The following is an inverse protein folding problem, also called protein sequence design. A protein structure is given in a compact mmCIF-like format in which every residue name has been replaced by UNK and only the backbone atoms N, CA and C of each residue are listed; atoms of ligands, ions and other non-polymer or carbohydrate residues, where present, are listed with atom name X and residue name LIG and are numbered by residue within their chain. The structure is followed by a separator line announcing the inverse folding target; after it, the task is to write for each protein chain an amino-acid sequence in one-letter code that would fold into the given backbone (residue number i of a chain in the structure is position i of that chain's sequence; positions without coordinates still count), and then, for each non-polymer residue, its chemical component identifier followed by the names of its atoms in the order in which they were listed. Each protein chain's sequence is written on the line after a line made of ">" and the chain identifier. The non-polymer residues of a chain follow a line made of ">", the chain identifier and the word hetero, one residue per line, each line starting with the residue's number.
data_IF_572720347166
#
_entry.id   IF_572720347166
#
_cell.length_a   1.000
_cell.length_b   1.000
_cell.length_c   1.000
_cell.angle_alpha   90.00
_cell.angle_beta   90.00
_cell.angle_gamma   90.00
#
_symmetry.space_group_name_H-M   'P 1'
#
loop_
_entity.id
_entity.type
_entity.pdbx_description
1 polymer ?
#
# COMPACT_ATOMS: atom_id res chain seq x y z
N UNK A 1 -10.32 33.70 9.39
CA UNK A 1 -10.49 32.51 9.65
C UNK A 1 -11.47 32.19 10.54
N UNK A 2 -12.58 31.31 10.41
CA UNK A 2 -13.77 30.64 11.07
C UNK A 2 -12.87 29.67 12.35
N UNK A 3 -12.92 30.10 12.95
CA UNK A 3 -12.15 29.31 14.81
C UNK A 3 -13.29 28.48 14.49
N UNK A 4 -13.09 27.45 15.10
CA UNK A 4 -13.98 26.20 15.32
C UNK A 4 -14.46 26.04 16.99
N UNK A 5 -15.57 26.00 17.38
CA UNK A 5 -15.98 26.35 19.30
C UNK A 5 -15.49 24.98 19.58
N UNK A 6 -14.38 25.25 21.06
CA UNK A 6 -14.15 24.11 21.45
C UNK A 6 -15.12 23.57 22.15
N UNK A 7 -14.59 22.79 23.44
CA UNK A 7 -15.75 21.95 24.30
C UNK A 7 -15.96 23.05 25.40
N UNK A 8 -14.91 23.81 25.92
CA UNK A 8 -14.90 25.42 26.47
C UNK A 8 -16.07 26.13 26.06
N UNK A 9 -15.96 26.27 24.93
CA UNK A 9 -16.82 27.31 24.44
C UNK A 9 -18.23 27.02 24.46
N UNK A 10 -18.66 25.95 24.10
CA UNK A 10 -19.96 24.69 24.28
C UNK A 10 -20.33 25.26 25.75
N UNK A 11 -19.46 24.78 26.58
CA UNK A 11 -19.96 24.46 28.29
C UNK A 11 -20.35 26.11 28.37
N UNK A 12 -19.36 26.85 28.07
CA UNK A 12 -20.05 28.80 28.41
C UNK A 12 -21.08 29.14 27.78
N UNK A 13 -21.50 28.10 26.33
CA UNK A 13 -22.92 28.36 26.10
C UNK A 13 -23.81 27.96 26.56
N UNK A 14 -23.79 26.63 27.31
CA UNK A 14 -24.67 25.91 28.23
C UNK A 14 -24.88 27.00 29.38
N UNK A 15 -23.99 27.19 30.10
CA UNK A 15 -24.05 27.74 31.71
C UNK A 15 -25.04 29.27 31.57
N UNK A 16 -24.58 30.07 29.86
CA UNK A 16 -25.27 31.05 29.45
C UNK A 16 -26.40 31.01 29.51
N UNK A 17 -26.73 29.84 28.70
CA UNK A 17 -28.64 29.72 28.21
C UNK A 17 -29.24 29.07 29.78
N UNK A 18 -28.44 28.75 30.43
CA UNK A 18 -29.35 27.95 32.03
C UNK A 18 -29.41 29.43 32.64
N UNK A 19 -28.62 30.31 33.17
CA UNK A 19 -28.61 31.60 33.72
C UNK A 19 -29.79 32.60 32.78
N UNK A 20 -30.34 31.96 31.92
CA UNK A 20 -31.57 32.99 30.64
C UNK A 20 -30.54 34.20 30.18
N UNK A 21 -29.17 34.20 30.08
CA UNK A 21 -28.08 35.02 29.79
C UNK A 21 -29.22 35.05 28.06
N UNK A 22 -28.77 36.26 27.46
CA UNK A 22 -28.88 36.84 26.09
C UNK A 22 -27.87 36.13 25.03
N UNK A 23 -27.97 36.29 23.76
CA UNK A 23 -26.93 35.48 23.01
C UNK A 23 -25.84 36.79 22.47
N UNK A 24 -25.96 38.01 22.87
CA UNK A 24 -25.15 38.98 23.11
C UNK A 24 -24.41 38.41 23.85
N UNK A 25 -24.90 37.90 25.40
CA UNK A 25 -23.97 38.22 26.53
C UNK A 25 -23.31 37.04 26.39
N UNK A 26 -23.58 36.07 25.93
CA UNK A 26 -23.35 34.44 25.87
C UNK A 26 -22.20 35.04 24.75
N UNK A 27 -22.21 35.37 23.91
CA UNK A 27 -21.08 36.28 22.44
C UNK A 27 -19.90 36.58 22.68
N UNK A 28 -20.07 37.69 24.09
CA UNK A 28 -18.79 38.88 24.92
C UNK A 28 -18.38 37.54 25.90
N UNK A 29 -19.22 36.28 26.49
CA UNK A 29 -18.29 36.03 27.55
C UNK A 29 -16.93 35.24 26.57
N UNK A 30 -18.01 34.23 25.47
CA UNK A 30 -16.78 33.45 24.65
C UNK A 30 -15.75 33.78 23.61
N UNK A 31 -16.34 34.83 23.78
CA UNK A 31 -15.16 36.30 22.37
C UNK A 31 -15.51 35.30 21.08
N UNK A 32 -16.86 35.23 20.57
CA UNK A 32 -17.30 34.83 19.78
C UNK A 32 -18.64 35.70 19.09
N UNK A 33 -18.79 35.68 17.52
CA UNK A 33 -19.70 36.46 16.85
C UNK A 33 -20.69 35.94 17.74
N UNK A 34 -22.03 36.95 17.59
CA UNK A 34 -23.79 36.95 17.81
C UNK A 34 -23.88 35.37 17.22
N UNK A 35 -23.83 35.56 15.99
CA UNK A 35 -24.33 34.74 14.88
C UNK A 35 -23.66 33.27 14.63
N UNK A 36 -22.38 33.09 15.62
CA UNK A 36 -22.23 31.84 15.84
C UNK A 36 -22.53 31.13 16.86
N UNK A 37 -22.93 32.09 17.72
CA UNK A 37 -23.75 31.30 19.05
C UNK A 37 -25.45 30.91 18.73
N UNK A 38 -25.75 31.86 18.30
CA UNK A 38 -26.69 31.56 17.18
C UNK A 38 -27.48 30.30 16.72
N UNK A 39 -26.50 30.12 15.54
CA UNK A 39 -26.37 28.94 14.96
C UNK A 39 -25.87 27.33 15.60
N UNK A 40 -24.73 27.73 16.32
CA UNK A 40 -24.54 26.82 17.18
C UNK A 40 -25.75 25.67 17.95
N UNK A 41 -26.90 27.04 19.04
CA UNK A 41 -27.50 26.95 19.30
C UNK A 41 -28.63 26.60 18.86
N UNK A 42 -28.97 27.20 17.72
CA UNK A 42 -30.06 26.30 16.82
C UNK A 42 -30.22 24.91 16.26
N UNK A 43 -28.55 24.76 15.97
CA UNK A 43 -28.39 23.32 15.38
C UNK A 43 -28.50 22.40 16.39
N UNK A 44 -28.18 22.21 17.53
CA UNK A 44 -28.43 21.45 18.63
C UNK A 44 -29.44 21.38 20.03
N UNK A 45 -30.19 22.08 19.31
CA UNK A 45 -31.66 21.54 20.01
C UNK A 45 -32.29 22.89 20.82
N UNK A 46 -31.52 24.05 20.08
CA UNK A 46 -32.37 25.39 20.53
C UNK A 46 -32.08 25.42 22.43
N UNK A 47 -32.60 26.42 22.62
CA UNK A 47 -32.14 26.81 23.91
C UNK A 47 -32.45 26.40 25.35
N UNK A 48 -33.03 25.46 25.40
CA UNK A 48 -33.98 24.56 26.45
C UNK A 48 -33.17 23.23 26.13
N UNK A 49 -33.35 23.03 24.80
CA UNK A 49 -32.08 21.57 25.06
C UNK A 49 -30.86 21.28 24.89
N UNK A 50 -30.17 22.68 24.43
CA UNK A 50 -28.98 22.88 24.12
C UNK A 50 -27.96 22.08 25.69
N UNK A 51 -26.65 20.95 25.14
CA UNK A 51 -26.31 20.88 25.99
C UNK A 51 -25.10 20.83 25.63
N UNK A 52 -23.61 20.83 26.18
CA UNK A 52 -22.36 21.26 25.57
C UNK A 52 -21.76 19.87 25.12
N UNK A 53 -21.77 18.90 26.17
CA UNK A 53 -21.46 17.29 25.87
C UNK A 53 -22.26 16.81 24.55
N UNK A 54 -23.36 17.29 24.57
CA UNK A 54 -24.17 16.39 23.13
C UNK A 54 -23.55 17.31 21.88
N UNK A 55 -23.79 18.56 22.20
CA UNK A 55 -23.08 19.64 21.14
C UNK A 55 -21.80 18.87 20.07
N UNK A 56 -21.26 18.93 21.00
CA UNK A 56 -19.51 17.98 21.20
C UNK A 56 -19.34 17.37 20.24
N UNK A 57 -19.95 16.38 21.14
CA UNK A 57 -20.11 14.82 20.22
C UNK A 57 -20.90 15.03 18.68
N UNK A 58 -21.38 15.33 18.41
CA UNK A 58 -22.80 15.71 17.32
C UNK A 58 -21.40 16.42 16.40
N UNK A 59 -20.78 17.53 17.33
CA UNK A 59 -19.72 18.10 16.13
C UNK A 59 -18.83 17.16 15.51
N UNK A 60 -18.01 16.46 16.17
CA UNK A 60 -17.30 15.16 16.30
C UNK A 60 -17.53 14.64 15.55
N UNK A 61 -18.55 14.16 16.01
CA UNK A 61 -19.27 12.79 15.12
C UNK A 61 -19.54 13.69 13.41
N UNK A 62 -19.88 14.90 13.38
CA UNK A 62 -20.21 15.31 11.66
C UNK A 62 -18.70 15.41 11.02
N UNK A 63 -17.45 15.95 12.13
CA UNK A 63 -16.35 15.70 11.45
C UNK A 63 -15.86 14.59 11.05
N UNK A 64 -16.18 13.32 11.09
CA UNK A 64 -15.75 12.23 10.75
C UNK A 64 -15.83 11.94 9.23
N UNK A 65 -16.98 12.85 8.61
CA UNK A 65 -16.73 12.85 6.78
C UNK A 65 -16.64 11.43 6.40
N UNK A 66 -17.08 10.43 6.83
CA UNK A 66 -17.00 8.89 6.23
C UNK A 66 -17.10 9.02 4.98
N UNK A 67 -16.52 9.08 3.78
CA UNK A 67 -16.85 8.85 2.71
C UNK A 67 -16.67 7.50 2.38
N UNK A 68 -18.24 6.99 1.80
CA UNK A 68 -18.27 5.42 1.45
C UNK A 68 -16.57 5.52 -0.24
N UNK A 69 -16.60 4.62 -0.37
CA UNK A 69 -15.35 4.08 -1.42
C UNK A 69 -16.47 3.96 -2.70
N UNK A 70 -16.01 4.26 -3.52
CA UNK A 70 -17.02 4.50 -4.84
C UNK A 70 -17.53 3.44 -5.19
N UNK A 71 -16.39 2.18 -4.90
CA UNK A 71 -16.84 1.11 -5.01
C UNK A 71 -18.27 0.32 -4.02
N UNK A 72 -18.08 0.54 -3.31
CA UNK A 72 -18.93 0.23 -2.22
C UNK A 72 -20.60 1.12 -2.35
N UNK A 73 -20.53 2.31 -3.18
CA UNK A 73 -21.66 3.06 -3.14
C UNK A 73 -22.93 2.50 -3.71
N UNK A 74 -22.22 1.09 -4.70
CA UNK A 74 -23.63 0.50 -5.38
C UNK A 74 -23.12 -0.97 -5.16
N UNK A 75 -23.98 -1.77 -4.85
CA UNK A 75 -24.05 -2.67 -4.19
C UNK A 75 -24.04 -4.04 -5.81
N UNK A 76 -24.27 -3.39 -6.91
CA UNK A 76 -24.38 -3.94 -8.01
C UNK A 76 -22.28 -3.73 -8.64
N UNK A 77 -22.58 -2.74 -8.42
CA UNK A 77 -20.96 -2.39 -8.71
C UNK A 77 -19.80 -3.22 -8.50
N UNK A 78 -20.00 -3.47 -6.49
CA UNK A 78 -19.09 -3.76 -5.91
C UNK A 78 -19.37 -5.11 -6.34
N UNK A 79 -20.40 -6.03 -6.35
CA UNK A 79 -20.70 -7.45 -7.24
C UNK A 79 -19.71 -7.44 -8.50
N UNK A 80 -19.42 -6.96 -9.13
CA UNK A 80 -19.06 -7.28 -10.44
C UNK A 80 -17.46 -6.72 -10.79
N UNK A 81 -17.08 -5.92 -9.55
CA UNK A 81 -15.42 -5.37 -9.37
C UNK A 81 -14.94 -7.08 -8.73
N UNK A 82 -16.00 -7.25 -7.85
CA UNK A 82 -15.25 -7.95 -6.64
C UNK A 82 -15.26 -9.75 -7.52
N UNK A 83 -16.16 -9.82 -8.08
CA UNK A 83 -15.96 -10.95 -9.80
C UNK A 83 -15.15 -11.13 -10.49
N UNK A 84 -14.98 -9.66 -11.14
CA UNK A 84 -13.35 -9.86 -11.72
C UNK A 84 -11.94 -9.96 -11.25
N UNK A 85 -12.04 -9.38 -10.11
CA UNK A 85 -10.75 -9.55 -9.36
C UNK A 85 -10.35 -10.53 -9.04
N UNK A 86 -11.56 -11.37 -8.41
CA UNK A 86 -11.49 -13.12 -8.47
C UNK A 86 -10.99 -13.56 -9.47
N UNK A 87 -11.11 -13.18 -11.21
CA UNK A 87 -10.95 -13.68 -11.80
C UNK A 87 -9.28 -13.20 -12.71
N UNK A 88 -8.95 -12.45 -11.65
CA UNK A 88 -7.29 -12.13 -11.88
C UNK A 88 -7.38 -10.54 -12.96
N UNK A 89 -8.21 -10.29 -13.04
CA UNK A 89 -8.58 -8.78 -14.08
C UNK A 89 -7.49 -7.91 -12.94
N UNK A 90 -6.99 -6.90 -13.34
CA UNK A 90 -6.35 -5.23 -12.74
C UNK A 90 -7.57 -4.38 -12.80
N UNK A 91 -6.91 -3.62 -11.75
CA UNK A 91 -8.03 -2.41 -10.89
C UNK A 91 -8.08 -1.69 -12.43
N UNK A 92 -7.02 -1.60 -12.79
CA UNK A 92 -6.89 -1.00 -14.45
C UNK A 92 -7.89 -1.20 -15.77
N UNK A 93 -7.80 -2.48 -15.71
CA UNK A 93 -8.59 -3.27 -16.88
C UNK A 93 -10.31 -3.26 -16.45
N UNK A 94 -10.31 -3.52 -15.31
CA UNK A 94 -11.47 -3.27 -14.98
C UNK A 94 -12.51 -2.02 -15.27
N UNK A 95 -11.51 -0.89 -14.43
CA UNK A 95 -12.05 0.33 -15.11
C UNK A 95 -11.94 0.82 -16.22
N UNK A 96 -11.26 0.20 -17.33
CA UNK A 96 -11.64 0.11 -19.09
C UNK A 96 -12.54 -0.13 -19.19
N UNK A 97 -13.10 -1.33 -18.79
CA UNK A 97 -13.90 -2.51 -19.47
C UNK A 97 -15.42 -2.06 -18.84
N UNK A 98 -15.72 -1.53 -17.90
CA UNK A 98 -16.94 -0.99 -17.36
C UNK A 98 -17.88 -0.12 -18.26
N UNK A 99 -17.25 0.62 -19.16
CA UNK A 99 -18.32 1.85 -19.57
C UNK A 99 -18.48 0.97 -21.05
N UNK A 100 -17.86 -0.15 -20.80
CA UNK A 100 -17.75 -0.51 -22.65
C UNK A 100 -19.24 -1.81 -22.56
N UNK A 101 -19.13 -2.71 -20.99
CA UNK A 101 -19.71 -4.01 -20.89
C UNK A 101 -21.24 -3.12 -20.04
N UNK A 102 -20.95 -1.74 -19.57
CA UNK A 102 -22.51 -1.20 -18.80
C UNK A 102 -22.25 0.19 -19.26
N UNK A 103 -22.54 0.49 -20.54
CA UNK A 103 -23.04 1.87 -20.98
C UNK A 103 -24.02 2.64 -20.94
N UNK A 104 -25.15 2.15 -20.23
CA UNK A 104 -25.79 2.52 -20.02
C UNK A 104 -26.13 2.98 -18.11
N UNK A 105 -24.78 2.02 -17.41
CA UNK A 105 -25.04 2.67 -15.84
C UNK A 105 -23.86 3.36 -15.14
N UNK A 106 -24.03 4.32 -15.17
CA UNK A 106 -23.85 5.42 -14.76
C UNK A 106 -22.70 4.92 -13.51
N UNK A 107 -23.47 3.99 -12.22
CA UNK A 107 -22.84 3.71 -11.15
C UNK A 107 -21.36 2.70 -11.95
N UNK A 108 -21.46 2.08 -12.50
CA UNK A 108 -19.97 1.52 -13.41
C UNK A 108 -19.28 2.76 -13.62
N UNK A 109 -19.36 3.81 -14.10
CA UNK A 109 -18.06 4.61 -13.68
C UNK A 109 -17.03 4.80 -12.46
N UNK A 110 -16.16 3.91 -12.36
CA UNK A 110 -15.18 4.03 -11.08
C UNK A 110 -13.68 4.40 -12.02
N UNK A 111 -13.32 5.54 -11.36
CA UNK A 111 -11.53 5.32 -11.52
C UNK A 111 -11.08 3.60 -11.16
N UNK A 112 -9.73 3.41 -11.74
CA UNK A 112 -9.19 2.14 -11.53
C UNK A 112 -8.51 2.73 -9.42
N UNK A 113 -8.02 3.92 -9.66
CA UNK A 113 -7.87 4.56 -8.74
C UNK A 113 -8.65 4.60 -7.20
N UNK A 114 -9.70 4.91 -7.71
CA UNK A 114 -10.81 4.03 -6.54
C UNK A 114 -11.01 3.02 -6.03
N UNK A 115 -10.96 1.95 -7.36
CA UNK A 115 -11.01 0.48 -6.69
C UNK A 115 -9.58 0.11 -6.13
N UNK A 116 -8.53 1.04 -6.58
CA UNK A 116 -7.19 0.60 -5.31
C UNK A 116 -7.45 0.81 -3.93
N UNK A 117 -8.17 2.47 -3.79
CA UNK A 117 -8.83 2.83 -2.33
C UNK A 117 -9.77 1.95 -1.74
N UNK A 118 -10.12 1.45 -2.29
CA UNK A 118 -10.97 0.35 -1.97
C UNK A 118 -10.35 -1.03 -1.25
N UNK A 119 -9.63 -1.71 -2.41
CA UNK A 119 -8.72 -2.29 -1.82
C UNK A 119 -7.73 -2.48 -0.63
N UNK A 120 -7.34 -1.28 -0.62
CA UNK A 120 -6.04 -0.79 0.25
C UNK A 120 -6.89 -0.95 1.66
N UNK A 121 -8.29 -0.20 1.61
CA UNK A 121 -8.61 0.06 3.15
C UNK A 121 -9.56 -1.16 3.06
N UNK A 122 -9.67 -2.28 2.62
CA UNK A 122 -10.19 -3.58 2.74
C UNK A 122 -9.24 -4.54 3.81
N UNK A 123 -9.34 -4.77 5.02
CA UNK A 123 -9.15 -5.97 6.08
C UNK A 123 -7.74 -7.23 4.93
N UNK A 124 -6.42 -6.67 5.12
CA UNK A 124 -5.87 -8.23 4.65
C UNK A 124 -6.26 -9.49 4.98
N UNK A 125 -6.76 -9.92 5.87
CA UNK A 125 -7.50 -11.16 6.13
C UNK A 125 -8.55 -11.55 5.37
N UNK A 126 -9.75 -10.51 5.03
CA UNK A 126 -10.57 -10.58 3.54
C UNK A 126 -9.90 -10.50 2.51
N UNK A 127 -9.29 -9.75 1.97
CA UNK A 127 -8.77 -10.08 0.76
C UNK A 127 -7.94 -11.03 0.50
N UNK A 128 -7.27 -11.72 0.95
CA UNK A 128 -5.88 -13.09 1.39
C UNK A 128 -7.07 -13.72 1.11
N UNK A 129 -8.23 -13.74 1.60
CA UNK A 129 -8.86 -15.42 1.66
C UNK A 129 -9.76 -15.46 0.21
N UNK A 130 -9.98 -14.00 -0.06
CA UNK A 130 -10.74 -13.93 -1.48
C UNK A 130 -10.26 -13.63 -3.32
N UNK A 131 -9.41 -13.14 -2.84
CA UNK A 131 -8.55 -12.96 -4.04
C UNK A 131 -7.38 -13.22 -4.57
N UNK A 132 -6.52 -13.90 -3.53
CA UNK A 132 -5.12 -14.76 -3.83
C UNK A 132 -5.09 -15.87 -4.76
N UNK A 133 -4.94 -15.54 -5.65
CA UNK A 133 -4.67 -16.45 -7.28
C UNK A 133 -3.25 -16.16 -7.79
N UNK A 134 -2.27 -16.63 -8.30
CA UNK A 134 -1.24 -16.51 -9.14
C UNK A 134 -2.30 -16.33 -10.36
N UNK A 135 -1.88 -15.12 -11.39
CA UNK A 135 -2.33 -15.01 -13.15
C UNK A 135 -2.78 -16.40 -13.56
N UNK A 136 -2.38 -17.71 -12.98
CA UNK A 136 -2.03 -19.01 -14.30
C UNK A 136 -3.09 -19.80 -13.21
N UNK A 137 -3.90 -19.44 -12.35
CA UNK A 137 -4.65 -19.84 -11.12
C UNK A 137 -3.95 -21.15 -9.96
N UNK A 138 -2.76 -20.82 -10.44
CA UNK A 138 -1.82 -21.75 -9.50
C UNK A 138 -1.28 -21.48 -8.04
N UNK A 139 -1.05 -22.06 -7.34
CA UNK A 139 -0.76 -21.92 -6.03
C UNK A 139 1.19 -21.41 -5.37
N UNK A 140 1.91 -21.90 -6.65
CA UNK A 140 3.20 -21.77 -6.52
C UNK A 140 3.88 -21.54 -7.97
N UNK A 141 4.90 -20.70 -8.22
CA UNK A 141 5.64 -20.63 -9.36
C UNK A 141 6.46 -22.05 -9.87
N UNK A 142 6.68 -22.50 -10.99
CA UNK A 142 7.50 -23.53 -11.69
C UNK A 142 8.80 -22.36 -12.01
N UNK A 143 9.62 -23.41 -11.23
CA UNK A 143 11.20 -22.59 -11.31
C UNK A 143 11.69 -23.20 -12.85
N UNK A 144 12.25 -22.55 -13.48
CA UNK A 144 13.31 -22.98 -14.52
C UNK A 144 14.76 -23.56 -14.66
N UNK A 145 15.20 -23.81 -15.59
CA UNK A 145 16.53 -24.37 -14.85
C UNK A 145 18.15 -23.88 -14.02
N UNK A 146 18.19 -24.62 -13.27
CA UNK A 146 18.83 -24.21 -12.04
C UNK A 146 20.41 -23.95 -12.40
N UNK A 147 20.55 -22.91 -12.26
CA UNK A 147 22.26 -23.00 -12.82
C UNK A 147 23.29 -23.81 -11.70
N UNK A 148 24.46 -24.01 -11.52
CA UNK A 148 25.56 -24.64 -11.13
C UNK A 148 25.00 -23.73 -9.81
N UNK A 149 25.30 -24.69 -8.83
CA UNK A 149 25.20 -24.38 -6.86
C UNK A 149 26.27 -23.43 -7.03
N UNK A 150 25.99 -22.01 -6.11
CA UNK A 150 27.49 -21.16 -6.15
C UNK A 150 28.06 -21.57 -4.94
N UNK A 151 29.61 -21.08 -4.62
CA UNK A 151 29.93 -21.66 -3.35
C UNK A 151 29.27 -21.34 -2.06
N UNK A 152 29.41 -21.76 -1.19
CA UNK A 152 28.13 -22.03 0.17
C UNK A 152 28.90 -20.41 1.07
N UNK A 153 28.42 -19.73 0.98
CA UNK A 153 28.40 -18.44 1.97
C UNK A 153 29.00 -19.22 3.52
N UNK A 154 30.22 -18.82 3.99
CA UNK A 154 30.76 -18.70 5.22
C UNK A 154 29.97 -18.46 6.16
N UNK A 155 29.44 -18.75 7.07
CA UNK A 155 28.51 -18.01 8.37
C UNK A 155 27.54 -17.15 8.13
N UNK A 156 26.76 -17.91 6.98
CA UNK A 156 25.08 -17.24 6.72
C UNK A 156 24.47 -16.49 8.10
N UNK A 157 24.08 -15.29 8.89
CA UNK A 157 23.33 -14.60 9.45
C UNK A 157 22.04 -14.85 8.39
N UNK A 158 21.16 -15.23 9.08
CA UNK A 158 19.37 -15.39 8.68
C UNK A 158 18.82 -13.70 8.85
N UNK A 159 17.49 -13.74 8.28
CA UNK A 159 16.83 -12.54 8.48
C UNK A 159 16.18 -12.62 9.53
N UNK A 160 15.87 -13.99 10.55
CA UNK A 160 15.00 -14.28 11.31
C UNK A 160 16.06 -13.58 12.87
N UNK A 161 17.26 -13.62 12.21
CA UNK A 161 18.60 -13.28 13.83
C UNK A 161 18.74 -11.86 13.46
N UNK A 162 17.96 -10.97 13.24
CA UNK A 162 17.72 -9.09 13.04
C UNK A 162 18.08 -8.51 14.36
N UNK A 163 18.35 -7.65 14.33
CA UNK A 163 17.90 -7.14 16.08
C UNK A 163 16.81 -6.67 15.87
N UNK A 164 15.99 -6.25 17.28
CA UNK A 164 14.45 -6.76 17.48
C UNK A 164 14.36 -5.40 17.18
N UNK A 165 15.02 -4.03 17.13
CA UNK A 165 15.13 -2.72 17.41
C UNK A 165 14.94 -2.51 15.12
N UNK A 166 15.66 -3.14 14.25
CA UNK A 166 15.40 -3.26 13.02
C UNK A 166 14.27 -4.37 12.43
N UNK A 167 13.72 -4.84 13.69
CA UNK A 167 11.90 -5.37 13.15
C UNK A 167 10.61 -4.34 12.86
N UNK A 168 10.07 -4.73 12.58
CA UNK A 168 8.78 -4.02 11.99
C UNK A 168 8.91 -2.17 11.90
N UNK A 169 10.43 -1.83 11.12
CA UNK A 169 10.51 -0.74 10.74
C UNK A 169 10.25 0.68 11.19
N UNK A 170 11.02 0.58 12.82
CA UNK A 170 10.43 1.93 13.56
C UNK A 170 11.36 2.71 13.46
N UNK A 171 12.64 2.18 13.46
CA UNK A 171 14.09 2.53 13.90
C UNK A 171 14.58 2.78 13.31
N UNK A 172 15.12 4.17 12.68
CA UNK A 172 16.36 4.33 11.64
C UNK A 172 17.30 3.61 11.32
N UNK A 173 18.40 4.03 10.00
CA UNK A 173 19.85 3.35 10.53
C UNK A 173 19.74 1.85 10.05
N UNK A 174 18.89 1.36 10.08
CA UNK A 174 18.52 0.02 9.41
C UNK A 174 18.31 -0.03 7.87
N UNK A 175 19.59 -0.17 7.04
CA UNK A 175 19.68 -0.31 5.75
C UNK A 175 19.35 -2.06 5.42
N UNK A 176 18.63 -1.97 3.91
CA UNK A 176 18.73 -3.29 2.99
C UNK A 176 19.60 -3.04 1.69
N UNK A 177 20.37 -3.69 1.29
CA UNK A 177 21.48 -4.02 0.08
C UNK A 177 20.82 -4.66 -1.03
N UNK A 178 20.54 -4.18 -1.92
CA UNK A 178 20.42 -5.57 -3.20
C UNK A 178 21.89 -5.04 -4.27
N UNK A 179 22.22 -6.04 -5.31
CA UNK A 179 22.99 -5.78 -6.12
C UNK A 179 21.93 -5.83 -7.31
N UNK A 180 21.95 -4.54 -8.15
CA UNK A 180 21.27 -4.69 -9.57
C UNK A 180 22.49 -4.28 -10.29
N UNK A 181 22.48 -5.62 -11.16
CA UNK A 181 23.38 -5.78 -12.45
C UNK A 181 22.57 -5.35 -13.77
N UNK A 182 23.37 -4.56 -14.18
CA UNK A 182 22.94 -4.07 -16.13
C UNK A 182 23.03 -5.53 -17.14
N UNK A 183 22.64 -4.36 -18.46
CA UNK A 183 22.46 -5.69 -19.36
C UNK A 183 23.67 -6.17 -19.46
N UNK A 184 23.91 -7.96 -20.15
CA UNK A 184 24.77 -8.39 -20.10
C UNK A 184 25.64 -8.37 -19.13
N UNK A 185 25.87 -7.78 -17.79
CA UNK A 185 26.60 -8.01 -16.84
C UNK A 185 27.50 -6.57 -16.64
N UNK A 186 27.75 -5.57 -17.44
CA UNK A 186 28.70 -4.74 -17.72
C UNK A 186 28.98 -3.71 -16.95
N UNK A 187 27.68 -3.56 -16.01
CA UNK A 187 27.31 -2.16 -14.98
C UNK A 187 27.02 -2.92 -14.11
N UNK A 188 27.14 -2.07 -12.61
CA UNK A 188 26.46 -2.90 -11.82
C UNK A 188 26.41 -1.83 -10.55
N UNK A 189 24.84 -1.68 -9.95
CA UNK A 189 24.64 -0.47 -8.77
C UNK A 189 24.09 -1.50 -7.54
N UNK A 190 24.78 -1.30 -6.62
CA UNK A 190 23.94 -1.46 -4.89
C UNK A 190 23.47 -0.33 -4.96
N UNK A 191 22.20 -1.11 -4.32
CA UNK A 191 20.98 -0.34 -3.72
C UNK A 191 20.68 -0.11 -2.27
N UNK A 192 20.82 0.97 -1.55
CA UNK A 192 20.82 0.81 0.06
C UNK A 192 19.60 1.48 0.02
N UNK A 193 18.70 0.83 0.95
CA UNK A 193 17.35 1.32 1.54
C UNK A 193 17.16 1.46 2.98
N UNK A 194 16.96 2.49 3.36
CA UNK A 194 16.55 2.79 4.33
C UNK A 194 15.16 1.89 5.38
N UNK A 195 15.33 1.64 5.96
CA UNK A 195 14.35 0.25 6.40
C UNK A 195 12.88 1.55 6.66
N UNK A 196 13.12 2.47 7.58
CA UNK A 196 12.36 2.77 8.04
C UNK A 196 11.52 4.50 7.11
N UNK A 197 12.48 5.14 7.18
CA UNK A 197 12.33 6.21 6.02
C UNK A 197 11.74 5.76 4.48
N UNK A 198 12.43 4.71 3.89
CA UNK A 198 12.38 4.22 2.79
C UNK A 198 13.77 4.94 1.39
N UNK A 199 14.37 5.86 2.56
CA UNK A 199 15.16 6.29 1.49
C UNK A 199 16.34 5.61 1.09
N UNK A 200 16.43 5.98 -0.54
CA UNK A 200 16.75 4.98 -1.11
C UNK A 200 18.69 5.91 -1.91
N UNK A 201 19.43 5.19 -1.64
CA UNK A 201 20.74 5.23 -2.34
C UNK A 201 21.19 4.45 -3.08
N UNK A 202 21.69 5.08 -4.43
CA UNK A 202 22.03 4.02 -5.35
C UNK A 202 23.81 4.35 -5.56
N UNK A 203 24.62 3.52 -5.13
CA UNK A 203 26.05 3.18 -5.52
C UNK A 203 26.31 3.16 -6.72
N UNK A 204 27.39 3.82 -8.21
CA UNK A 204 27.42 3.29 -9.12
C UNK A 204 28.33 2.80 -8.56
N UNK A 205 28.96 1.01 -9.41
CA UNK A 205 29.92 -0.09 -9.26
C UNK A 205 30.44 0.14 -10.75
N UNK A 206 31.96 0.26 -10.27
CA UNK A 206 33.21 -0.59 -11.56
C UNK A 206 33.34 -1.82 -11.59
N UNK A 207 32.70 -2.77 -10.68
CA UNK A 207 32.91 -3.78 -10.72
C UNK A 207 31.93 -4.68 -9.65
N UNK A 208 31.60 -5.71 -9.80
CA UNK A 208 30.97 -6.64 -9.33
C UNK A 208 31.41 -7.72 -8.18
N UNK A 209 32.28 -7.44 -8.23
CA UNK A 209 32.98 -8.61 -6.86
C UNK A 209 32.78 -7.65 -5.55
N UNK A 210 33.34 -9.03 -4.40
CA UNK A 210 32.65 -8.37 -3.20
C UNK A 210 33.62 -7.06 -2.57
N UNK A 211 34.73 -7.33 -2.90
CA UNK A 211 35.93 -5.77 -2.36
C UNK A 211 35.10 -4.53 -3.42
N UNK A 212 34.98 -4.84 -4.41
CA UNK A 212 34.36 -3.26 -5.06
C UNK A 212 32.77 -2.79 -4.15
N UNK A 213 31.82 -3.76 -4.31
CA UNK A 213 31.06 -3.81 -3.72
C UNK A 213 31.34 -2.87 -2.25
N UNK A 214 31.74 -3.65 -1.53
CA UNK A 214 32.14 -2.99 -0.45
C UNK A 214 32.59 -1.99 0.13
N UNK A 215 33.42 -1.42 -0.85
CA UNK A 215 34.34 0.00 -1.05
C UNK A 215 33.32 0.80 -1.28
N UNK A 216 32.55 0.66 -2.41
CA UNK A 216 31.29 1.67 -2.76
C UNK A 216 30.56 2.01 -1.40
N UNK A 217 30.01 0.58 -1.10
CA UNK A 217 28.86 1.04 0.19
C UNK A 217 29.45 1.64 1.03
N UNK A 218 30.65 1.93 1.79
CA UNK A 218 31.12 2.50 2.92
C UNK A 218 31.61 3.89 2.39
N UNK A 219 32.03 3.97 0.95
CA UNK A 219 31.96 5.89 0.42
C UNK A 219 31.04 5.98 0.28
N UNK A 220 29.74 5.63 0.12
CA UNK A 220 28.55 6.08 0.35
C UNK A 220 27.81 6.46 1.53
N UNK A 221 28.35 5.86 2.40
CA UNK A 221 27.77 5.78 3.75
C UNK A 221 28.62 6.54 4.52
N UNK A 222 29.90 6.60 4.59
CA UNK A 222 30.46 7.04 6.01
C UNK A 222 30.44 8.62 5.98
N UNK A 223 29.81 9.07 5.09
CA UNK A 223 29.16 10.68 5.50
C UNK A 223 27.88 10.96 6.68
N UNK A 224 27.20 9.45 6.55
CA UNK A 224 25.60 9.72 7.29
C UNK A 224 25.97 9.55 8.83
N UNK A 225 24.61 10.25 10.26
CA UNK A 225 25.40 10.58 11.14
C UNK A 225 25.53 8.75 11.82
N UNK A 226 26.06 8.75 12.58
CA UNK A 226 26.64 7.32 13.52
C UNK A 226 24.89 6.50 13.64
N UNK A 227 24.06 7.70 14.65
CA UNK A 227 22.15 6.48 14.69
C UNK A 227 21.66 6.40 12.80
N UNK A 228 22.63 6.39 12.08
CA UNK A 228 21.81 6.24 10.67
C UNK A 228 22.61 5.02 10.03
N UNK A 229 23.91 4.23 10.63
CA UNK A 229 24.58 3.65 10.53
C UNK A 229 24.62 1.58 11.42
N UNK A 230 23.32 2.13 11.60
CA UNK A 230 23.22 1.00 12.74
C UNK A 230 23.64 -0.32 11.99
N UNK A 231 22.86 -1.26 10.96
CA UNK A 231 23.18 -1.99 10.69
C UNK A 231 22.46 -2.33 8.93
N UNK A 232 23.26 -2.66 7.84
CA UNK A 232 23.30 -3.41 6.67
C UNK A 232 22.63 -4.91 6.74
N UNK A 233 21.12 -5.34 6.10
CA UNK A 233 21.37 -6.91 5.71
C UNK A 233 21.29 -6.81 3.96
N UNK A 234 22.08 -7.68 3.61
CA UNK A 234 22.05 -7.54 2.19
C UNK A 234 21.54 -8.74 1.46
N UNK A 235 21.00 -8.55 0.41
CA UNK A 235 20.45 -10.43 0.07
C UNK A 235 21.26 -11.45 -0.75
N UNK A 236 21.68 -12.06 -0.15
CA UNK A 236 22.72 -13.19 -0.57
C UNK A 236 22.03 -14.38 -1.49
N UNK A 237 20.42 -14.42 -1.93
CA UNK A 237 20.10 -15.35 -2.56
C UNK A 237 20.04 -16.63 -1.98
N UNK A 238 18.43 -17.32 -1.34
CA UNK A 238 18.46 -18.52 -0.77
C UNK A 238 18.30 -20.16 -1.43
N UNK A 239 18.84 -20.55 -1.38
CA UNK A 239 19.02 -22.00 -2.26
C UNK A 239 17.98 -22.30 -1.66
N UNK A 240 17.59 -22.75 -0.10
CA UNK A 240 16.03 -23.28 -0.21
C UNK A 240 15.08 -22.57 0.39
N UNK A 241 15.13 -21.58 -0.73
CA UNK A 241 13.87 -20.96 -0.40
C UNK A 241 13.67 -20.03 0.46
N UNK A 242 14.52 -20.07 1.35
CA UNK A 242 14.41 -18.84 2.71
C UNK A 242 15.40 -17.48 2.18
N UNK A 243 15.17 -16.35 2.49
CA UNK A 243 16.15 -15.32 2.35
C UNK A 243 17.43 -14.97 3.39
N UNK A 244 18.45 -14.85 2.83
CA UNK A 244 19.91 -15.07 3.77
C UNK A 244 20.39 -13.53 3.63
N UNK A 245 20.55 -12.95 4.73
CA UNK A 245 21.04 -11.84 4.85
C UNK A 245 22.45 -12.20 5.72
N UNK A 246 23.50 -11.13 5.34
CA UNK A 246 24.15 -11.10 6.37
C UNK A 246 24.15 -9.55 6.78
N UNK A 247 24.07 -9.63 7.91
CA UNK A 247 23.82 -8.18 9.16
C UNK A 247 25.57 -8.17 9.49
N UNK A 248 25.82 -6.63 9.16
CA UNK A 248 26.73 -5.78 10.07
C UNK A 248 27.00 -4.65 10.08
N UNK A 249 27.45 -4.33 11.33
CA UNK A 249 27.16 -3.10 11.38
C UNK A 249 28.13 -1.61 11.01
N UNK A 250 27.70 -1.38 10.13
CA UNK A 250 28.69 -0.07 9.13
C UNK A 250 29.47 0.66 10.00
N UNK A 251 29.46 0.67 11.25
CA UNK A 251 30.56 1.41 12.27
C UNK A 251 31.70 0.88 12.43
N UNK A 252 32.35 -0.64 11.84
CA UNK A 252 33.11 -1.14 11.76
C UNK A 252 34.60 -1.01 10.48
N UNK A 253 35.59 0.10 10.48
CA UNK A 253 36.56 -0.46 9.66
C UNK A 253 36.48 -1.48 8.73
N UNK A 254 35.90 -2.63 8.64
CA UNK A 254 36.35 -4.27 8.03
C UNK A 254 34.55 -4.54 7.59
N UNK A 255 34.37 -4.00 6.49
CA UNK A 255 33.45 -4.82 5.48
C UNK A 255 34.27 -5.82 4.85
N UNK A 256 34.27 -7.25 5.78
CA UNK A 256 34.24 -8.03 5.15
C UNK A 256 33.52 -8.57 3.46
N UNK A 257 33.77 -8.47 2.79
CA UNK A 257 32.93 -8.39 1.56
C UNK A 257 32.80 -9.87 1.40
N UNK A 258 31.70 -10.48 0.79
CA UNK A 258 30.82 -11.73 0.61
C UNK A 258 32.04 -12.29 -0.67
N UNK A 259 32.51 -13.68 -0.41
CA UNK A 259 33.15 -14.15 -1.54
C UNK A 259 32.05 -14.73 -2.42
N UNK A 260 31.23 -14.55 -3.09
CA UNK A 260 30.59 -15.42 -3.40
C UNK A 260 30.27 -14.87 -5.16
N UNK A 261 30.28 -16.13 -5.86
CA UNK A 261 30.11 -16.23 -7.29
C UNK A 261 28.25 -15.71 -7.40
N UNK A 262 27.93 -15.12 -8.62
CA UNK A 262 26.62 -14.31 -8.82
C UNK A 262 26.04 -15.51 -9.72
N UNK A 263 25.01 -15.95 -8.94
CA UNK A 263 24.05 -16.17 -9.60
C UNK A 263 22.81 -15.64 -9.18
N UNK A 264 22.09 -15.11 -10.05
CA UNK A 264 20.76 -14.17 -10.21
C UNK A 264 19.82 -15.01 -9.78
N UNK A 265 19.73 -14.20 -7.83
CA UNK A 265 17.88 -15.08 -7.74
C UNK A 265 17.57 -13.86 -6.92
N UNK A 266 16.43 -12.93 -7.84
CA UNK A 266 15.87 -11.91 -7.39
C UNK A 266 14.63 -12.55 -6.55
N UNK A 267 14.86 -12.38 -4.99
CA UNK A 267 13.47 -12.74 -3.62
C UNK A 267 13.59 -11.64 -2.95
N UNK A 268 12.44 -10.66 -2.87
CA UNK A 268 12.28 -9.86 -1.98
C UNK A 268 11.43 -10.41 -0.73
N UNK A 269 11.67 -10.35 0.45
CA UNK A 269 10.99 -10.38 1.17
C UNK A 269 9.38 -9.88 1.05
N UNK A 270 8.12 -10.73 1.39
CA UNK A 270 7.04 -10.02 1.55
C UNK A 270 6.80 -8.85 2.73
N UNK A 271 7.16 -7.36 1.52
CA UNK A 271 6.70 -6.39 2.64
C UNK A 271 5.10 -6.65 2.91
N UNK A 272 5.13 -6.12 4.26
CA UNK A 272 3.48 -5.75 4.43
C UNK A 272 3.30 -4.68 2.94
N UNK A 273 1.89 -5.82 2.44
CA UNK A 273 2.27 -5.60 0.90
C UNK A 273 1.32 -4.47 0.32
N UNK A 274 1.85 -3.41 -0.63
CA UNK A 274 0.89 -3.24 -1.38
C UNK A 274 0.67 -3.97 -2.12
N UNK A 275 -0.34 -4.80 -2.45
CA UNK A 275 -0.62 -5.67 -3.72
C UNK A 275 0.24 -5.33 -4.19
N UNK A 276 0.87 -6.65 -5.33
CA UNK A 276 1.81 -6.28 -6.42
C UNK A 276 0.93 -5.99 -7.63
N UNK A 277 0.43 -5.10 -8.15
CA UNK A 277 -0.28 -4.75 -9.47
C UNK A 277 0.51 -5.80 -10.41
N UNK A 278 -0.43 -6.63 -11.72
CA UNK A 278 -0.13 -6.95 -12.59
C UNK A 278 0.22 -5.69 -13.67
N UNK A 279 1.60 -5.91 -14.16
CA UNK A 279 1.59 -4.75 -15.48
C UNK A 279 0.84 -4.79 -16.52
N UNK A 280 0.18 -3.42 -16.94
CA UNK A 280 -0.43 -3.28 -17.96
C UNK A 280 0.01 -4.02 -19.08
N UNK A 281 -0.52 -4.84 -19.59
CA UNK A 281 -0.66 -4.94 -21.51
C UNK A 281 -2.02 -4.72 -22.06
N UNK A 282 -2.05 -4.09 -23.46
CA UNK A 282 -3.66 -4.30 -23.99
C UNK A 282 -3.19 -5.48 -24.68
N UNK A 283 -4.55 -6.13 -24.48
CA UNK A 283 -5.15 -7.60 -25.18
C UNK A 283 -5.60 -7.57 -26.12
N UNK A 284 -4.92 -7.76 -27.48
CA UNK A 284 -5.66 -8.70 -28.58
C UNK A 284 -6.97 -8.93 -28.57
N UNK A 285 -7.85 -8.13 -29.12
CA UNK A 285 -9.17 -9.04 -29.85
C UNK A 285 -9.10 -10.34 -29.71
N UNK A 286 -10.42 -10.98 -29.59
CA UNK A 286 -10.63 -11.82 -29.95
C UNK A 286 -12.23 -11.90 -29.60
N UNK A 287 -12.79 -11.67 -30.46
CA UNK A 287 -14.66 -11.43 -30.77
C UNK A 287 -15.32 -12.71 -30.58
N UNK A 288 -16.35 -12.41 -30.01
CA UNK A 288 -17.51 -13.48 -29.45
C UNK A 288 -18.43 -13.92 -30.93
N UNK A 289 -17.70 -15.33 -30.79
CA UNK A 289 -18.57 -16.56 -31.46
C UNK A 289 -20.30 -16.45 -31.43
N UNK A 290 -21.35 -15.77 -31.74
CA UNK A 290 -22.62 -15.64 -31.90
C UNK A 290 -23.35 -17.43 -32.19
N UNK A 291 -23.93 -17.79 -31.17
CA UNK A 291 -24.25 -19.23 -31.76
C UNK A 291 -25.58 -18.77 -32.63
N UNK A 292 -25.27 -19.64 -33.91
CA UNK A 292 -26.67 -18.90 -34.81
C UNK A 292 -27.91 -20.32 -34.30
N UNK A 293 -28.64 -19.82 -34.82
CA UNK A 293 -30.33 -20.19 -34.95
C UNK A 293 -30.84 -21.55 -35.37
N UNK A 294 -31.56 -22.17 -34.64
CA UNK A 294 -32.12 -23.83 -35.26
C UNK A 294 -32.97 -24.11 -36.12
N UNK A 295 -32.69 -23.76 -37.62
CA UNK A 295 -33.68 -23.65 -38.66
C UNK A 295 -33.97 -25.07 -38.94
N UNK A 296 -35.16 -25.68 -38.80
CA UNK A 296 -35.98 -26.86 -38.71
C UNK A 296 -35.45 -27.83 -40.31
N UNK A 297 -34.85 -28.61 -40.73
CA UNK A 297 -36.03 -29.11 -41.99
C UNK A 297 -36.34 -30.59 -42.08
N UNK A 298 -37.36 -31.11 -42.56
CA UNK A 298 -38.08 -32.00 -42.84
C UNK A 298 -37.63 -33.34 -43.40
N UNK A 299 -37.20 -34.40 -43.16
CA UNK A 299 -37.18 -35.38 -43.68
C UNK A 299 -38.22 -35.68 -44.58
N UNK A 300 -38.08 -36.25 -45.73
CA UNK A 300 -38.76 -37.00 -46.33
C UNK A 300 -38.40 -38.35 -46.98
N UNK A 301 -39.23 -39.35 -47.00
CA UNK A 301 -38.38 -40.65 -46.82
C UNK A 301 -38.07 -41.39 -48.25
N UNK A 302 -37.80 -42.91 -48.07
CA UNK A 302 -37.93 -43.98 -48.89
C UNK A 302 -36.70 -44.07 -50.21
N UNK A 303 -36.55 -45.08 -50.95
CA UNK A 303 -36.89 -46.61 -50.50
C UNK A 303 -36.22 -47.42 -50.06
#
# INVERSE_FOLDING_TARGET
>A
MREMLMLSDREEISRGLAEGLSYKQIASVVGRDRSVISREVRRHGGRHEYRAAAAQERALAARERPKQFAVDRHPRLRGIVHALLRRGWSPASIAGRLPTEHPDDEACRVSHEAIYQWIYATPVSTLARELLALRSGRTARRGGAKPPPAPRIKDPTYIDARPADAQGRAVPGHWEGDLVIGKNGKTAVATLVERTSRFLVLVPLTGRDALTVGRGVIAATSGLPAHMRASLAWDCGGRDGRPRHRHQGLDAGVLRPPTLAVGTRQQREPQPHRPRVLPERHGHHLGPEIPGDGGLRHQRPTP
#
